data_IF_832026415376
#
_entry.id   IF_832026415376
#
_cell.length_a   1.000
_cell.length_b   1.000
_cell.length_c   1.000
_cell.angle_alpha   90.00
_cell.angle_beta   90.00
_cell.angle_gamma   90.00
#
_symmetry.space_group_name_H-M   'P 1'
#
loop_
_entity.id
_entity.type
_entity.pdbx_description
1 polymer ?
#
# COMPACT_ATOMS: atom_id res chain seq x y z
N UNK A 1 -8.12 -21.59 -3.10
CA UNK A 1 -8.46 -20.86 -3.62
C UNK A 1 -8.11 -19.40 -4.05
N UNK A 2 -6.85 -19.04 -4.42
CA UNK A 2 -6.58 -18.10 -4.76
C UNK A 2 -7.19 -17.49 -6.12
N UNK A 3 -8.53 -16.70 -5.36
CA UNK A 3 -8.74 -15.38 -6.97
C UNK A 3 -7.42 -15.05 -7.65
N UNK A 4 -7.29 -15.29 -8.39
CA UNK A 4 -6.48 -14.88 -9.73
C UNK A 4 -7.31 -13.82 -9.94
N UNK A 5 -7.95 -12.57 -10.12
CA UNK A 5 -9.05 -12.02 -10.45
C UNK A 5 -8.08 -11.49 -12.19
N UNK A 6 -9.29 -12.03 -13.02
CA UNK A 6 -9.34 -11.46 -14.18
C UNK A 6 -8.34 -10.82 -14.87
N UNK A 7 -6.86 -10.88 -15.32
CA UNK A 7 -5.76 -9.84 -15.78
C UNK A 7 -7.15 -8.61 -15.98
N UNK A 8 -6.49 -7.58 -15.87
CA UNK A 8 -7.08 -5.98 -16.10
C UNK A 8 -6.65 -6.02 -17.51
N UNK A 9 -7.31 -5.76 -18.60
CA UNK A 9 -6.96 -5.49 -20.08
C UNK A 9 -6.27 -4.66 -20.24
N UNK A 10 -6.06 -3.31 -19.58
CA UNK A 10 -5.32 -2.14 -19.57
C UNK A 10 -3.68 -2.64 -18.56
N UNK A 11 -3.48 -3.42 -18.33
CA UNK A 11 -2.34 -3.67 -17.22
C UNK A 11 -1.18 -4.10 -18.11
N UNK A 12 0.26 -3.45 -18.03
CA UNK A 12 1.29 -4.10 -19.07
C UNK A 12 1.99 -4.94 -18.05
N UNK A 13 3.01 -5.26 -18.33
CA UNK A 13 3.70 -6.50 -17.96
C UNK A 13 5.12 -6.14 -18.45
N UNK A 14 6.58 -7.16 -17.79
CA UNK A 14 7.42 -6.50 -17.98
C UNK A 14 8.02 -7.00 -19.39
N UNK A 15 7.42 -7.17 -20.21
CA UNK A 15 7.45 -7.14 -21.75
C UNK A 15 7.11 -6.02 -22.27
N UNK A 16 6.34 -5.45 -21.78
CA UNK A 16 5.93 -4.05 -22.17
C UNK A 16 6.19 -3.16 -22.40
N UNK A 17 6.72 -1.89 -23.17
CA UNK A 17 6.79 -0.98 -23.36
C UNK A 17 6.35 0.12 -22.27
N UNK A 18 6.74 0.40 -20.80
CA UNK A 18 6.16 1.54 -20.13
C UNK A 18 6.49 2.46 -20.55
N UNK A 19 4.78 3.50 -20.22
CA UNK A 19 4.62 4.69 -20.67
C UNK A 19 6.09 5.93 -20.43
N UNK A 20 5.69 6.96 -21.08
CA UNK A 20 6.59 8.19 -20.93
C UNK A 20 5.60 9.22 -19.68
N UNK A 21 6.81 8.91 -18.41
CA UNK A 21 6.54 9.57 -17.29
C UNK A 21 7.68 10.75 -16.88
N UNK A 22 7.57 11.69 -17.76
CA UNK A 22 8.43 12.60 -17.93
C UNK A 22 8.09 13.83 -17.03
N UNK A 23 6.45 13.85 -16.52
CA UNK A 23 6.14 14.83 -16.15
C UNK A 23 6.14 14.55 -14.58
N UNK A 24 6.21 13.17 -14.18
CA UNK A 24 6.18 12.85 -12.85
C UNK A 24 7.88 13.31 -11.91
N UNK A 25 7.50 13.98 -11.18
CA UNK A 25 9.37 14.08 -10.18
C UNK A 25 9.92 12.67 -9.98
N UNK A 26 11.17 12.65 -9.83
CA UNK A 26 11.70 11.16 -9.90
C UNK A 26 11.52 10.36 -8.86
N UNK A 27 11.13 10.71 -7.85
CA UNK A 27 10.72 10.19 -6.92
C UNK A 27 9.52 9.76 -7.12
N UNK A 28 8.63 10.07 -7.92
CA UNK A 28 7.64 9.73 -8.43
C UNK A 28 7.39 8.29 -9.60
N UNK A 29 8.43 8.13 -9.98
CA UNK A 29 8.55 7.66 -11.06
C UNK A 29 9.27 5.80 -10.66
N UNK A 30 7.97 4.71 -10.88
CA UNK A 30 7.90 3.73 -10.63
C UNK A 30 9.61 2.95 -11.23
N UNK A 31 9.87 1.76 -10.57
CA UNK A 31 10.75 0.86 -11.31
C UNK A 31 10.34 -0.32 -12.33
N UNK A 32 11.36 -0.72 -13.17
CA UNK A 32 10.70 -1.64 -13.91
C UNK A 32 9.88 -2.77 -13.71
N UNK A 33 8.69 -3.06 -14.40
CA UNK A 33 8.12 -4.09 -13.67
C UNK A 33 8.99 -5.55 -13.66
N UNK A 34 8.73 -6.45 -12.96
CA UNK A 34 9.23 -7.59 -12.41
C UNK A 34 8.51 -8.50 -13.33
N UNK A 35 8.67 -9.86 -13.82
CA UNK A 35 8.71 -10.90 -14.49
C UNK A 35 7.17 -11.08 -14.31
N UNK A 36 6.53 -11.16 -12.99
CA UNK A 36 5.32 -11.55 -12.84
C UNK A 36 4.74 -10.74 -12.76
N UNK A 37 4.41 -9.22 -12.19
CA UNK A 37 3.94 -8.44 -12.11
C UNK A 37 3.29 -7.45 -13.05
N UNK A 38 2.09 -7.09 -13.13
CA UNK A 38 1.24 -6.63 -13.93
C UNK A 38 0.69 -5.35 -13.43
N UNK A 39 0.82 -3.83 -13.87
CA UNK A 39 0.72 -2.71 -13.79
C UNK A 39 -0.28 -2.03 -14.33
N UNK A 40 -1.59 -1.47 -14.16
CA UNK A 40 -2.32 -0.34 -14.77
C UNK A 40 -1.54 1.29 -14.09
N UNK A 41 -1.00 1.55 -15.17
CA UNK A 41 -0.28 3.27 -15.22
C UNK A 41 -1.24 3.78 -14.97
N UNK A 42 -1.44 5.20 -14.04
CA UNK A 42 -1.96 6.42 -14.21
C UNK A 42 -1.85 7.60 -14.98
N UNK A 43 -2.28 8.30 -15.32
CA UNK A 43 -1.77 9.92 -15.84
C UNK A 43 -0.50 10.40 -14.89
N UNK A 44 0.03 11.50 -15.14
CA UNK A 44 1.02 11.60 -14.61
C UNK A 44 0.42 12.97 -13.55
N UNK A 45 -0.49 13.28 -13.84
CA UNK A 45 -1.45 14.29 -13.25
C UNK A 45 -1.96 13.66 -12.02
N UNK A 46 -2.64 12.41 -12.03
CA UNK A 46 -3.20 11.81 -11.00
C UNK A 46 -2.19 11.20 -10.38
N UNK A 47 -1.36 11.20 -10.50
CA UNK A 47 0.02 10.40 -9.68
C UNK A 47 0.71 11.55 -8.50
N UNK A 48 0.32 12.61 -9.75
CA UNK A 48 1.43 13.95 -8.49
C UNK A 48 0.01 14.52 -7.45
N UNK A 49 -1.20 14.27 -7.60
CA UNK A 49 -2.62 14.86 -7.14
C UNK A 49 -2.24 13.86 -5.84
N UNK A 50 -2.31 12.69 -6.14
CA UNK A 50 -2.64 11.72 -4.90
C UNK A 50 -1.15 11.90 -4.11
N UNK A 51 -0.16 11.84 -4.92
CA UNK A 51 0.82 11.49 -4.01
C UNK A 51 1.01 13.01 -2.84
N UNK A 52 0.40 14.15 -2.92
CA UNK A 52 -0.24 15.19 -2.05
C UNK A 52 -0.80 14.86 -1.75
N UNK A 53 -1.56 14.25 -1.84
CA UNK A 53 -2.82 13.99 -0.66
C UNK A 53 -2.48 12.96 0.54
N UNK A 54 -1.42 12.19 -0.06
CA UNK A 54 -0.91 10.58 0.86
C UNK A 54 0.17 11.84 1.61
N UNK A 55 0.68 12.77 0.94
CA UNK A 55 2.01 13.63 2.04
C UNK A 55 0.94 13.81 3.12
N UNK A 56 -0.23 15.03 2.69
CA UNK A 56 -1.07 15.34 3.49
C UNK A 56 -1.35 14.88 4.40
N UNK A 57 -2.36 13.63 4.30
CA UNK A 57 -2.96 12.45 5.38
C UNK A 57 -1.54 11.98 6.37
N UNK A 58 -0.38 11.76 6.10
CA UNK A 58 0.15 10.58 6.79
C UNK A 58 1.23 11.60 7.40
N UNK A 59 1.59 12.61 6.49
CA UNK A 59 3.11 13.37 7.16
C UNK A 59 3.00 14.92 7.43
N UNK A 60 2.30 15.29 6.28
CA UNK A 60 1.93 16.64 6.94
C UNK A 60 0.96 16.98 8.21
N UNK A 61 0.55 18.78 8.75
CA UNK A 61 -0.76 18.71 9.59
C UNK A 61 -1.71 18.00 9.22
N UNK A 62 -2.06 17.27 10.77
CA UNK A 62 -3.52 16.71 10.60
C UNK A 62 -4.89 17.43 9.76
N UNK A 63 -5.35 16.74 8.83
CA UNK A 63 -6.46 17.48 8.23
C UNK A 63 -7.78 17.79 9.10
N UNK A 64 -8.45 18.79 8.67
CA UNK A 64 -9.23 18.71 9.93
C UNK A 64 -10.44 17.84 9.90
N UNK A 65 -10.58 17.00 8.60
CA UNK A 65 -11.34 15.77 8.49
C UNK A 65 -10.31 15.14 7.26
N UNK A 66 -9.89 14.31 7.92
CA UNK A 66 -9.13 12.76 7.11
C UNK A 66 -10.29 12.28 6.39
N UNK A 67 -11.54 12.11 6.68
CA UNK A 67 -12.55 11.02 6.06
C UNK A 67 -12.42 11.77 4.38
N UNK A 68 -12.64 12.93 3.79
CA UNK A 68 -12.52 13.70 2.69
C UNK A 68 -11.50 12.69 1.83
N UNK A 69 -10.07 12.06 2.63
CA UNK A 69 -9.22 11.51 1.68
C UNK A 69 -9.86 10.14 1.69
N UNK A 70 -10.69 9.25 1.92
CA UNK A 70 -10.31 7.93 1.97
C UNK A 70 -11.83 7.93 0.94
N UNK A 71 -12.06 6.60 0.24
CA UNK A 71 -12.97 6.19 -0.65
C UNK A 71 -13.78 5.57 0.60
N UNK A 72 -15.27 5.15 0.25
CA UNK A 72 -16.14 5.04 0.79
C UNK A 72 -15.96 3.58 1.37
N UNK A 73 -14.96 2.95 1.49
CA UNK A 73 -14.50 1.54 1.81
C UNK A 73 -12.73 1.39 1.58
N UNK A 74 -12.34 1.38 2.38
CA UNK A 74 -10.60 1.08 2.38
C UNK A 74 -10.84 -0.29 2.83
N UNK A 75 -10.03 -1.01 1.94
CA UNK A 75 -9.25 -2.45 2.05
C UNK A 75 -7.81 -2.20 2.78
N UNK A 76 -7.69 -3.05 4.17
CA UNK A 76 -6.72 -2.67 4.83
C UNK A 76 -5.84 -4.56 4.65
N UNK A 77 -4.73 -4.50 4.27
CA UNK A 77 -4.40 -5.71 3.65
C UNK A 77 -3.21 -5.93 4.90
N UNK A 78 -2.84 -7.68 4.84
CA UNK A 78 -2.51 -8.11 6.08
C UNK A 78 -1.81 -7.47 6.74
N UNK A 79 -0.56 -6.47 6.07
CA UNK A 79 0.74 -6.43 6.76
C UNK A 79 0.06 -4.89 7.77
N UNK A 80 -0.78 -4.44 6.97
CA UNK A 80 -1.28 -2.91 8.07
C UNK A 80 -1.92 -3.99 8.60
N UNK A 81 -2.96 -4.20 8.38
CA UNK A 81 -4.04 -5.18 9.23
C UNK A 81 -3.41 -5.67 10.92
N UNK A 82 -2.24 -6.32 11.10
CA UNK A 82 -1.49 -7.27 11.98
C UNK A 82 -1.10 -5.82 12.75
N UNK A 83 -1.03 -4.41 12.62
CA UNK A 83 -0.66 -3.30 13.25
C UNK A 83 -2.12 -2.65 13.83
N UNK A 84 -3.19 -2.92 12.94
CA UNK A 84 -4.26 -1.61 13.61
C UNK A 84 -5.51 -2.66 14.14
N UNK A 85 -4.88 -3.99 14.23
CA UNK A 85 -6.48 -4.85 14.63
C UNK A 85 -6.98 -4.66 16.20
N UNK A 86 -6.08 -4.10 16.64
CA UNK A 86 -6.17 -4.38 18.45
C UNK A 86 -6.46 -2.53 18.61
N UNK A 87 -6.42 -1.80 17.42
CA UNK A 87 -7.01 -0.29 18.21
C UNK A 87 -8.81 -0.19 18.05
N UNK A 88 -8.99 0.29 19.12
CA UNK A 88 -10.91 0.46 18.85
C UNK A 88 -11.13 1.40 17.63
N UNK A 89 -12.03 1.29 16.81
CA UNK A 89 -13.15 0.40 16.67
C UNK A 89 -13.07 -0.66 15.95
N UNK A 90 -11.28 -0.50 15.65
CA UNK A 90 -10.50 -1.61 14.52
C UNK A 90 -10.99 -3.24 15.04
N UNK A 91 -10.57 -3.06 16.63
CA UNK A 91 -11.12 -4.56 17.37
C UNK A 91 -12.38 -4.90 16.79
N UNK A 92 -13.32 -4.49 16.65
CA UNK A 92 -14.62 -4.97 16.41
C UNK A 92 -14.98 -5.74 15.14
N UNK A 93 -14.03 -5.29 14.06
CA UNK A 93 -13.94 -5.73 12.52
C UNK A 93 -13.84 -6.96 12.28
N UNK A 94 -15.08 -7.85 11.55
CA UNK A 94 -14.53 -9.38 11.34
C UNK A 94 -13.38 -9.30 10.25
N UNK A 95 -12.34 -10.13 10.51
CA UNK A 95 -10.95 -10.17 9.04
C UNK A 95 -11.87 -10.90 8.39
N UNK A 96 -11.02 -10.47 7.38
CA UNK A 96 -11.13 -11.08 6.00
C UNK A 96 -9.58 -12.07 5.72
N UNK A 97 -9.90 -12.97 5.63
CA UNK A 97 -8.51 -14.55 5.73
C UNK A 97 -8.20 -14.71 4.39
N UNK A 98 -7.16 -14.16 4.11
CA UNK A 98 -6.54 -14.53 2.98
C UNK A 98 -5.79 -15.73 2.90
N UNK A 99 -5.55 -16.67 2.02
CA UNK A 99 -4.42 -18.30 1.89
C UNK A 99 -3.31 -17.78 0.59
N UNK A 100 -2.29 -17.49 0.94
CA UNK A 100 -1.28 -17.10 0.20
C UNK A 100 -0.25 -18.86 -0.01
N UNK A 101 0.23 -18.98 -1.14
CA UNK A 101 0.44 -20.75 -1.45
C UNK A 101 1.69 -19.87 -1.36
N UNK A 102 3.45 -20.09 -0.60
CA UNK A 102 4.88 -19.60 -0.82
C UNK A 102 5.39 -20.87 -0.86
N UNK A 103 5.85 -21.56 -2.42
CA UNK A 103 6.30 -23.06 -2.16
C UNK A 103 5.20 -23.93 -1.99
N UNK A 104 5.60 -24.69 -0.78
CA UNK A 104 4.89 -25.94 -0.03
C UNK A 104 4.08 -25.84 1.14
N UNK A 105 4.10 -24.43 1.15
CA UNK A 105 3.41 -24.25 2.63
C UNK A 105 1.88 -22.70 1.97
N UNK A 106 0.76 -23.32 2.50
CA UNK A 106 -0.01 -22.43 2.67
C UNK A 106 -0.17 -21.35 4.03
N UNK A 107 -0.15 -20.29 4.18
CA UNK A 107 -0.19 -19.07 5.06
C UNK A 107 -1.58 -18.55 4.94
N UNK A 108 -2.14 -18.58 6.36
CA UNK A 108 -3.16 -17.40 6.38
C UNK A 108 -3.18 -16.20 6.94
N UNK A 109 -3.50 -15.34 6.15
CA UNK A 109 -3.10 -13.89 6.47
C UNK A 109 -4.40 -13.03 6.49
N UNK A 110 -4.91 -12.30 7.77
CA UNK A 110 -5.79 -11.56 7.84
C UNK A 110 -5.84 -10.11 7.80
N UNK A 111 -6.84 -9.58 6.91
CA UNK A 111 -7.11 -8.09 6.31
C UNK A 111 -8.47 -7.74 7.09
N UNK A 112 -8.94 -6.53 6.56
CA UNK A 112 -10.26 -5.98 7.14
C UNK A 112 -10.74 -5.07 6.19
N UNK A 113 -11.92 -5.14 6.02
CA UNK A 113 -12.81 -3.88 5.18
C UNK A 113 -13.60 -3.03 5.90
N UNK A 114 -12.38 -1.72 6.37
CA UNK A 114 -13.28 -0.92 6.78
C UNK A 114 -14.18 -0.21 5.76
N UNK A 115 -15.36 0.64 6.75
CA UNK A 115 -16.64 1.08 5.89
C UNK A 115 -17.49 2.51 6.74
N UNK A 116 -16.49 2.45 7.42
CA UNK A 116 -17.12 3.98 8.64
C UNK A 116 -15.67 5.00 8.78
N UNK A 117 -16.23 5.93 8.98
CA UNK A 117 -15.61 7.38 8.91
C UNK A 117 -14.64 7.43 10.59
N UNK A 118 -15.36 6.68 11.02
CA UNK A 118 -14.46 6.19 12.75
C UNK A 118 -13.57 5.86 12.44
N UNK A 119 -13.48 4.22 11.91
CA UNK A 119 -12.42 3.30 11.27
C UNK A 119 -11.40 3.76 10.85
N UNK A 120 -11.58 4.93 9.35
CA UNK A 120 -10.67 5.46 8.90
C UNK A 120 -9.93 6.34 9.42
N UNK A 121 -10.56 7.34 10.48
CA UNK A 121 -10.10 7.86 11.66
C UNK A 121 -8.91 7.41 12.53
N UNK A 122 -9.31 6.46 12.90
CA UNK A 122 -8.32 5.34 13.19
C UNK A 122 -6.98 4.85 13.07
N UNK A 123 -6.85 4.53 11.84
CA UNK A 123 -6.40 3.80 11.16
C UNK A 123 -5.52 4.74 10.29
N UNK A 124 -5.82 6.21 10.15
CA UNK A 124 -4.93 7.59 10.02
C UNK A 124 -4.17 7.56 11.20
N UNK A 125 -4.63 7.98 12.08
CA UNK A 125 -4.09 8.80 13.34
C UNK A 125 -2.71 7.37 13.57
N UNK A 126 -3.58 6.25 13.53
CA UNK A 126 -2.04 4.98 13.51
C UNK A 126 -1.04 5.43 13.28
N UNK A 127 -1.15 5.16 11.66
CA UNK A 127 -0.32 5.49 11.06
C UNK A 127 0.60 6.84 11.13
N UNK A 128 -0.15 7.51 10.90
CA UNK A 128 0.33 9.23 11.67
C UNK A 128 1.25 9.26 12.72
N UNK A 129 1.19 8.33 13.95
CA UNK A 129 1.50 8.08 14.89
C UNK A 129 2.88 7.77 14.56
N UNK A 130 2.81 6.47 14.03
CA UNK A 130 4.29 5.07 13.94
C UNK A 130 5.16 5.98 13.06
N UNK A 131 4.59 6.99 11.62
CA UNK A 131 5.51 7.75 11.07
C UNK A 131 5.79 8.95 12.23
N UNK A 132 5.54 9.66 12.49
CA UNK A 132 6.16 10.81 13.48
C UNK A 132 6.96 9.67 14.57
N UNK A 133 6.36 9.01 14.95
CA UNK A 133 7.50 8.27 16.39
C UNK A 133 8.95 8.27 15.77
N UNK A 134 8.46 7.77 14.44
CA UNK A 134 9.71 7.04 13.33
C UNK A 134 10.55 8.06 12.87
N UNK A 135 10.83 9.56 13.12
CA UNK A 135 11.58 10.50 12.70
C UNK A 135 10.97 11.30 11.71
N UNK A 136 9.33 11.13 11.33
CA UNK A 136 8.35 11.62 9.58
C UNK A 136 8.75 10.42 8.86
N UNK A 137 8.57 10.91 7.63
CA UNK A 137 8.23 10.08 6.13
C UNK A 137 8.11 11.05 4.94
N UNK A 138 8.39 10.01 3.90
CA UNK A 138 8.70 10.30 2.95
C UNK A 138 7.70 9.19 1.64
N UNK A 139 7.08 9.67 0.90
CA UNK A 139 6.55 9.47 -0.54
C UNK A 139 7.19 9.19 -1.61
N UNK A 140 7.09 7.79 -2.24
CA UNK A 140 7.78 7.18 -3.34
C UNK A 140 7.30 6.82 -4.16
N UNK A 141 7.64 6.14 -5.48
CA UNK A 141 6.98 5.02 -5.80
C UNK A 141 6.90 3.78 -5.83
N UNK A 142 7.08 2.97 -5.82
CA UNK A 142 6.95 1.53 -5.60
C UNK A 142 9.25 1.18 -6.27
N UNK A 143 9.71 0.66 -6.03
CA UNK A 143 10.86 0.29 -6.60
C UNK A 143 10.32 -0.99 -7.78
N UNK A 144 11.71 -1.39 -8.30
CA UNK A 144 10.89 -3.28 -8.48
C UNK A 144 10.95 -4.04 -7.23
N UNK A 145 12.08 -3.93 -6.61
CA UNK A 145 12.10 -4.77 -5.44
C UNK A 145 10.68 -5.26 -4.61
N UNK A 146 10.17 -3.97 -4.65
CA UNK A 146 8.64 -3.73 -3.48
C UNK A 146 7.53 -3.83 -4.56
N UNK A 147 7.56 -4.21 -5.73
CA UNK A 147 6.47 -4.22 -6.16
C UNK A 147 6.39 -5.98 -6.56
N UNK A 148 7.58 -6.61 -7.03
CA UNK A 148 8.03 -8.39 -6.78
C UNK A 148 7.22 -8.58 -5.40
N UNK A 149 8.12 -8.22 -4.18
CA UNK A 149 7.75 -8.22 -2.82
C UNK A 149 6.04 -8.23 -2.51
N UNK A 150 5.74 -7.07 -2.73
CA UNK A 150 4.07 -6.92 -2.59
C UNK A 150 3.03 -7.61 -3.36
N UNK A 151 3.85 -8.29 -4.75
CA UNK A 151 2.73 -8.83 -5.38
C UNK A 151 2.70 -10.60 -5.22
N UNK A 152 3.93 -11.24 -4.57
CA UNK A 152 3.89 -12.04 -3.97
C UNK A 152 2.16 -12.34 -2.76
N UNK A 153 1.77 -11.49 -2.21
CA UNK A 153 0.70 -11.78 -1.16
C UNK A 153 -0.60 -10.72 -1.57
N UNK A 154 -0.36 -10.08 -2.85
CA UNK A 154 -2.17 -9.49 -3.24
C UNK A 154 -2.78 -9.95 -4.20
N UNK A 155 -1.74 -10.79 -5.41
CA UNK A 155 -2.60 -12.10 -6.00
C UNK A 155 -3.13 -11.43 -6.71
N UNK A 156 -3.68 -9.79 -7.45
CA UNK A 156 -4.30 -8.80 -8.22
C UNK A 156 -3.01 -7.89 -8.97
N UNK A 157 -3.87 -7.28 -10.05
CA UNK A 157 -3.06 -6.20 -10.81
C UNK A 157 -2.63 -5.47 -9.67
N UNK A 158 -1.88 -4.65 -9.68
CA UNK A 158 -1.12 -3.17 -9.34
C UNK A 158 -1.91 -2.08 -10.00
N UNK A 159 -2.39 -1.29 -9.52
CA UNK A 159 -3.16 0.08 -9.98
C UNK A 159 -2.58 1.10 -9.43
N UNK A 160 -1.81 1.75 -10.23
CA UNK A 160 -2.03 3.48 -9.92
C UNK A 160 -3.12 4.13 -9.56
N UNK A 161 -2.96 5.31 -8.81
CA UNK A 161 -2.08 5.84 -8.13
C UNK A 161 -1.39 4.75 -6.54
N UNK A 162 -0.48 4.07 -6.36
CA UNK A 162 -0.15 3.59 -5.36
C UNK A 162 1.65 3.81 -5.29
N UNK A 163 1.56 4.21 -3.96
CA UNK A 163 2.81 4.53 -2.96
C UNK A 163 3.29 3.61 -2.24
N UNK A 164 4.39 3.62 -1.99
CA UNK A 164 5.28 3.26 -0.18
C UNK A 164 5.81 4.82 0.21
N UNK A 165 5.27 4.75 1.64
CA UNK A 165 5.28 5.28 2.85
C UNK A 165 6.24 5.14 3.32
N UNK A 166 7.50 5.49 3.77
CA UNK A 166 8.45 5.12 4.17
C UNK A 166 9.17 5.76 5.62
N UNK A 167 9.64 5.51 6.15
CA UNK A 167 9.73 6.40 7.64
C UNK A 167 10.91 6.60 7.35
N UNK A 168 11.30 7.59 8.17
CA UNK A 168 13.10 8.52 8.23
C UNK A 168 14.17 7.83 9.19
N UNK A 169 13.30 6.90 9.99
CA UNK A 169 13.83 6.14 10.55
C UNK A 169 13.95 4.31 10.09
N UNK A 170 13.28 4.15 9.12
CA UNK A 170 13.64 3.06 8.36
C UNK A 170 12.78 2.16 8.35
N UNK A 171 12.09 2.11 9.73
CA UNK A 171 11.29 0.76 10.49
C UNK A 171 10.18 0.32 9.73
N UNK A 172 9.37 1.36 9.01
CA UNK A 172 8.55 1.24 8.42
C UNK A 172 7.97 1.02 6.89
N UNK A 173 7.59 0.41 5.94
CA UNK A 173 7.21 1.20 4.95
C UNK A 173 5.89 0.69 4.22
N UNK A 174 4.66 1.92 4.45
CA UNK A 174 3.27 1.46 4.04
C UNK A 174 3.21 1.31 2.58
N UNK A 175 2.27 0.48 2.08
CA UNK A 175 1.52 0.48 0.55
C UNK A 175 0.18 1.51 1.02
N UNK A 176 0.10 2.30 0.02
CA UNK A 176 -0.62 3.82 -0.13
C UNK A 176 -1.07 3.56 -1.27
N UNK A 177 -2.64 2.46 -1.51
CA UNK A 177 -3.14 2.55 -2.64
C UNK A 177 -4.40 3.70 -2.60
N UNK A 178 -4.58 3.91 -4.35
CA UNK A 178 -5.90 4.98 -4.62
C UNK A 178 -6.86 4.35 -5.83
N UNK A 179 -8.01 4.60 -5.35
CA UNK A 179 -9.15 4.39 -6.28
C UNK A 179 -9.25 5.44 -7.35
N UNK A 180 -9.91 5.15 -8.92
CA UNK A 180 -9.69 6.14 -9.69
C UNK A 180 -10.75 7.86 -9.48
N UNK A 181 -11.16 7.66 -8.29
CA UNK A 181 -11.60 8.99 -7.73
C UNK A 181 -10.17 9.51 -7.29
N UNK A 182 -9.10 8.71 -7.10
CA UNK A 182 -8.29 9.94 -6.23
C UNK A 182 -8.31 9.88 -5.18
N UNK A 183 -9.46 8.60 -4.49
CA UNK A 183 -9.15 8.91 -2.33
C UNK A 183 -8.49 7.37 -2.16
N UNK A 184 -8.26 7.44 -1.02
CA UNK A 184 -6.97 6.29 -0.44
C UNK A 184 -8.18 5.53 -0.42
N UNK A 185 -8.00 4.35 -1.06
CA UNK A 185 -8.53 2.67 -1.33
C UNK A 185 -7.89 1.61 -0.74
N UNK A 186 -7.06 1.38 -0.62
CA UNK A 186 -6.36 0.21 0.04
C UNK A 186 -5.07 0.45 1.08
N UNK A 187 -4.07 0.00 2.01
CA UNK A 187 -3.39 0.11 3.28
C UNK A 187 -2.99 -1.20 3.26
N UNK A 188 -1.42 -0.87 3.15
CA UNK A 188 -0.56 -2.28 3.85
C UNK A 188 0.58 -1.60 4.77
N UNK A 189 0.76 -2.79 5.03
CA UNK A 189 2.57 -2.75 5.67
C UNK A 189 3.40 -3.64 4.69
N UNK A 190 4.51 -3.04 4.56
CA UNK A 190 5.42 -4.20 3.18
C UNK A 190 6.53 -4.82 4.20
N UNK A 191 7.19 -4.34 5.28
CA UNK A 191 8.03 -4.75 6.09
C UNK A 191 7.62 -6.32 6.65
N UNK A 192 6.09 -6.51 6.61
CA UNK A 192 5.25 -7.62 7.38
C UNK A 192 5.64 -8.56 6.96
N UNK A 193 6.26 -9.36 5.75
CA UNK A 193 6.37 -10.19 4.87
C UNK A 193 8.03 -10.27 4.55
N UNK A 194 8.77 -9.63 4.90
CA UNK A 194 10.08 -9.73 5.15
C UNK A 194 10.80 -10.75 6.34
N UNK A 195 11.11 -11.46 5.91
CA UNK A 195 11.73 -12.42 6.48
C UNK A 195 12.96 -11.73 7.70
N UNK A 196 12.75 -11.72 8.93
CA UNK A 196 13.62 -11.41 9.98
C UNK A 196 14.97 -11.12 9.60
N UNK A 197 15.62 -9.89 9.32
CA UNK A 197 16.93 -9.79 9.40
C UNK A 197 17.64 -10.74 10.38
N UNK A 198 18.20 -11.72 9.60
CA UNK A 198 19.46 -12.29 10.21
C UNK A 198 20.31 -11.78 10.38
N UNK A 199 20.61 -11.60 12.28
CA UNK A 199 21.96 -11.04 12.29
C UNK A 199 22.86 -11.96 11.93
N UNK A 200 23.72 -10.83 10.89
CA UNK A 200 25.20 -11.99 10.72
C UNK A 200 25.65 -12.24 12.07
N UNK A 201 25.83 -13.71 11.61
CA UNK A 201 27.15 -14.03 13.38
C UNK A 201 28.26 -13.71 12.59
N UNK A 202 28.63 -12.47 13.62
CA UNK A 202 29.66 -12.08 13.73
C UNK A 202 30.79 -13.21 14.51
#
# INVERSE_FOLDING_TARGET
MVLVGEANPKSLTAKDKMPKMAGRPAQLRPGKLPSRVRCVFAPDADVIAAAKKAETLFIGEPPADPNIFFASSILIQPGAWSFLSHLSPLDKIKPITHKAELGRKVVEQNGALLSKPEEFAVAAQALRKVIADDGGGSIHAMSTAEMDHWWTFIGFDIEEPVFVLETHGGKYRFIVGFDSKGCVSCLDELNFFSPPKTKALE
#
